data_IF_593192276562
#
_entry.id   IF_593192276562
#
_cell.length_a   1.000
_cell.length_b   1.000
_cell.length_c   1.000
_cell.angle_alpha   90.00
_cell.angle_beta   90.00
_cell.angle_gamma   90.00
#
_symmetry.space_group_name_H-M   'P 1'
#
loop_
_entity.id
_entity.type
_entity.pdbx_description
1 polymer ?
#
# COMPACT_ATOMS: atom_id res chain seq x y z
N UNK A 1 15.48 7.47 0.47
CA UNK A 1 14.52 6.69 -0.30
C UNK A 1 13.30 7.64 -0.49
N UNK A 2 12.59 8.09 -1.23
CA UNK A 2 11.50 8.52 -1.92
C UNK A 2 10.34 7.92 -1.79
N UNK A 3 9.67 8.25 -0.95
CA UNK A 3 8.54 7.30 -1.33
C UNK A 3 7.19 8.69 -1.83
N UNK A 4 6.34 8.33 -3.48
CA UNK A 4 5.47 9.31 -3.69
C UNK A 4 4.18 8.60 -3.78
N UNK A 5 3.13 9.09 -2.80
CA UNK A 5 2.19 8.16 -2.76
C UNK A 5 0.76 8.46 -3.55
N UNK A 6 0.29 8.06 -4.06
CA UNK A 6 -1.36 7.95 -5.06
C UNK A 6 -1.11 8.85 -6.17
N UNK A 7 -0.26 8.84 -6.78
CA UNK A 7 0.48 9.17 -8.53
C UNK A 7 -1.14 9.08 -8.91
N UNK A 8 -1.74 10.24 -9.50
CA UNK A 8 -2.46 9.95 -10.66
C UNK A 8 -2.04 10.72 -11.81
N UNK A 9 -1.31 11.94 -12.38
CA UNK A 9 -0.59 12.16 -12.85
C UNK A 9 0.86 12.24 -13.08
N UNK A 10 0.86 11.77 -14.74
CA UNK A 10 2.27 11.47 -15.21
C UNK A 10 3.38 12.72 -15.21
N UNK A 11 2.78 13.58 -15.02
CA UNK A 11 3.48 15.12 -15.00
C UNK A 11 4.00 14.78 -13.42
N UNK A 12 3.49 14.60 -12.39
CA UNK A 12 3.86 14.51 -11.21
C UNK A 12 5.14 13.78 -11.15
N UNK A 13 5.39 12.36 -11.98
CA UNK A 13 6.48 11.77 -12.13
C UNK A 13 7.61 12.39 -12.74
N UNK A 14 7.40 13.39 -14.03
CA UNK A 14 8.04 14.09 -14.75
C UNK A 14 8.62 15.12 -13.87
N UNK A 15 7.88 15.29 -12.90
CA UNK A 15 8.26 17.00 -12.30
C UNK A 15 9.29 16.63 -11.05
N UNK A 16 9.04 15.84 -10.28
CA UNK A 16 9.15 15.34 -8.88
C UNK A 16 10.60 14.16 -8.58
N UNK A 17 10.19 13.29 -9.89
CA UNK A 17 11.33 12.29 -10.41
C UNK A 17 12.36 12.82 -11.54
N UNK A 18 11.82 13.20 -12.26
CA UNK A 18 12.74 13.84 -13.62
C UNK A 18 13.46 12.80 -14.16
N UNK A 19 14.98 13.19 -13.66
CA UNK A 19 16.00 11.74 -14.70
C UNK A 19 16.68 11.12 -13.72
N UNK A 20 16.95 9.75 -13.96
CA UNK A 20 17.72 8.91 -12.80
C UNK A 20 18.94 9.56 -12.45
N UNK A 21 19.60 10.43 -13.09
CA UNK A 21 20.95 10.79 -12.24
C UNK A 21 20.49 11.99 -11.76
N UNK A 22 19.45 12.84 -11.01
CA UNK A 22 18.93 13.30 -10.27
C UNK A 22 19.28 12.98 -8.90
N UNK A 23 19.54 11.29 -8.82
CA UNK A 23 19.65 10.85 -7.60
C UNK A 23 20.62 10.11 -7.53
N UNK A 24 21.64 10.02 -6.72
CA UNK A 24 22.49 9.34 -6.18
C UNK A 24 22.52 7.68 -6.11
N UNK A 25 23.68 6.91 -6.40
CA UNK A 25 23.76 5.28 -6.38
C UNK A 25 23.40 4.89 -4.66
N UNK A 26 22.41 3.79 -5.07
CA UNK A 26 21.59 3.02 -3.82
C UNK A 26 20.22 4.23 -3.34
N UNK A 27 20.22 5.27 -4.09
CA UNK A 27 18.96 5.87 -4.04
C UNK A 27 17.64 4.82 -4.18
N UNK A 28 16.45 4.85 -4.00
CA UNK A 28 15.36 3.84 -3.87
C UNK A 28 13.93 5.01 -4.11
N UNK A 29 13.14 4.58 -5.63
CA UNK A 29 12.14 5.97 -5.32
C UNK A 29 11.04 4.91 -5.66
N UNK A 30 9.61 5.02 -4.53
CA UNK A 30 8.72 3.92 -4.68
C UNK A 30 6.93 5.01 -5.12
N UNK A 31 6.70 4.46 -5.76
CA UNK A 31 5.65 5.38 -6.61
C UNK A 31 4.23 4.30 -6.26
N UNK A 32 3.65 4.99 -5.36
CA UNK A 32 2.19 3.99 -4.89
C UNK A 32 0.91 4.97 -6.39
N UNK A 33 0.28 3.79 -7.07
CA UNK A 33 -0.61 4.15 -7.42
C UNK A 33 -1.57 3.43 -8.04
N UNK A 34 -3.14 4.17 -7.82
CA UNK A 34 -4.42 2.92 -8.65
C UNK A 34 -4.50 2.79 -10.13
N UNK A 35 -3.27 3.77 -10.60
CA UNK A 35 -3.32 3.46 -12.23
C UNK A 35 -1.74 2.69 -12.57
N UNK A 36 -2.10 1.52 -12.95
CA UNK A 36 -0.75 0.72 -13.52
C UNK A 36 -0.03 1.51 -14.89
N UNK A 37 -1.27 1.77 -15.55
CA UNK A 37 -1.01 2.22 -16.76
C UNK A 37 0.40 3.72 -16.83
N UNK A 38 0.09 4.31 -15.92
CA UNK A 38 0.80 5.78 -15.38
C UNK A 38 2.41 4.55 -15.35
N UNK A 39 2.46 3.70 -14.50
CA UNK A 39 3.92 3.12 -14.05
C UNK A 39 4.47 2.82 -15.80
N UNK A 40 3.98 2.13 -16.18
CA UNK A 40 4.07 1.42 -17.52
C UNK A 40 4.85 2.72 -18.85
N UNK A 41 4.23 3.96 -18.48
CA UNK A 41 4.07 5.45 -19.62
C UNK A 41 5.12 6.03 -18.82
N UNK A 42 5.61 6.22 -17.78
CA UNK A 42 6.62 6.55 -17.16
C UNK A 42 7.90 5.98 -17.66
N UNK A 43 8.24 4.03 -17.44
CA UNK A 43 8.78 3.30 -17.83
C UNK A 43 9.61 3.32 -16.43
N UNK A 44 9.01 3.20 -15.39
CA UNK A 44 9.53 2.58 -14.06
C UNK A 44 10.69 1.52 -14.05
N UNK A 45 11.45 0.93 -13.45
CA UNK A 45 12.46 -0.31 -13.20
C UNK A 45 11.62 -1.83 -12.79
N UNK A 46 10.15 -1.66 -12.25
CA UNK A 46 9.88 -2.76 -11.99
C UNK A 46 8.24 -2.12 -11.15
N UNK A 47 7.36 -2.89 -11.62
CA UNK A 47 5.78 -3.04 -10.67
C UNK A 47 5.81 -3.92 -9.74
N UNK A 48 4.97 -3.80 -8.93
CA UNK A 48 4.40 -4.63 -7.88
C UNK A 48 3.43 -4.56 -7.44
N UNK A 49 2.32 -5.30 -8.01
CA UNK A 49 1.02 -5.42 -7.60
C UNK A 49 0.39 -6.08 -6.11
N UNK A 50 0.25 -5.70 -5.06
CA UNK A 50 -0.37 -5.87 -3.91
C UNK A 50 -1.49 -6.96 -4.18
N UNK A 51 -1.39 -7.75 -3.20
CA UNK A 51 -2.61 -8.72 -3.33
C UNK A 51 -3.62 -8.31 -2.16
N UNK A 52 -4.92 -8.44 -1.53
CA UNK A 52 -5.46 -8.55 -0.71
C UNK A 52 -4.74 -9.21 0.40
N UNK A 53 -5.00 -8.25 2.08
CA UNK A 53 -4.58 -9.82 2.65
C UNK A 53 -5.70 -11.61 3.34
N UNK A 54 -5.46 -12.21 3.32
CA UNK A 54 -5.81 -13.31 3.45
C UNK A 54 -6.73 -12.81 4.70
N UNK A 55 -8.11 -13.06 5.13
CA UNK A 55 -8.76 -13.08 5.94
C UNK A 55 -8.21 -13.28 7.33
N UNK A 56 -7.70 -14.36 7.49
CA UNK A 56 -7.16 -14.19 9.19
C UNK A 56 -5.92 -13.43 9.18
N UNK A 57 -5.23 -12.95 8.13
CA UNK A 57 -4.37 -11.33 7.71
C UNK A 57 -4.53 -10.41 8.77
N UNK A 58 -5.82 -9.97 7.53
CA UNK A 58 -6.88 -9.06 7.92
C UNK A 58 -7.31 -8.70 9.27
N UNK A 59 -8.22 -10.25 9.54
CA UNK A 59 -8.28 -10.14 10.96
C UNK A 59 -7.31 -9.53 12.15
N UNK A 60 -6.14 -10.68 12.39
CA UNK A 60 -5.15 -10.26 12.94
C UNK A 60 -4.80 -8.66 13.01
N UNK A 61 -4.68 -8.07 11.76
CA UNK A 61 -4.03 -6.74 11.47
C UNK A 61 -5.13 -5.50 12.12
N UNK A 62 -6.69 -6.19 11.68
CA UNK A 62 -7.56 -5.03 12.61
C UNK A 62 -7.72 -5.26 13.82
N UNK A 63 -7.07 -6.53 14.52
CA UNK A 63 -7.32 -6.66 16.10
C UNK A 63 -6.28 -5.80 16.58
N UNK A 64 -4.99 -6.04 16.00
CA UNK A 64 -4.09 -5.30 16.32
C UNK A 64 -3.85 -3.83 16.57
N UNK A 65 -4.57 -3.26 15.56
CA UNK A 65 -4.79 -2.21 15.33
C UNK A 65 -6.39 -1.26 15.91
N UNK A 66 -7.13 -2.21 16.43
CA UNK A 66 -8.79 -1.85 17.08
C UNK A 66 -8.22 -2.29 18.29
N UNK A 67 -7.73 -2.91 19.03
CA UNK A 67 -7.75 -3.13 20.58
C UNK A 67 -6.15 -3.58 20.87
N UNK A 68 -4.99 -3.25 20.17
CA UNK A 68 -3.85 -3.13 20.35
C UNK A 68 -3.14 -4.30 21.05
N UNK A 69 -3.73 -5.59 20.19
CA UNK A 69 -3.51 -7.10 20.53
C UNK A 69 -3.58 -7.47 19.59
N UNK A 70 -2.78 -8.98 19.33
CA UNK A 70 -3.00 -9.41 17.97
C UNK A 70 -3.66 -11.00 17.95
N UNK A 71 -3.79 -11.26 19.15
CA UNK A 71 -4.86 -12.32 19.62
C UNK A 71 -6.68 -11.99 19.47
N UNK A 72 -7.72 -12.22 19.49
CA UNK A 72 -8.79 -12.33 19.32
C UNK A 72 -9.76 -11.42 20.11
N UNK A 73 -10.37 -10.65 19.87
CA UNK A 73 -10.80 -9.94 21.10
C UNK A 73 -11.62 -10.19 21.57
N UNK A 74 -11.94 -9.39 22.70
CA UNK A 74 -13.50 -10.25 23.81
C UNK A 74 -14.15 -11.11 23.13
N UNK A 75 -15.03 -12.15 23.63
CA UNK A 75 -15.98 -13.12 22.71
C UNK A 75 -16.87 -12.22 21.89
N UNK A 76 -17.15 -11.29 22.70
CA UNK A 76 -18.41 -10.48 22.27
C UNK A 76 -17.98 -9.84 21.04
N UNK A 77 -16.56 -9.48 20.71
CA UNK A 77 -16.26 -8.61 19.55
C UNK A 77 -15.48 -9.47 18.67
N UNK A 78 -15.54 -10.89 18.76
CA UNK A 78 -15.29 -11.91 17.50
C UNK A 78 -15.89 -11.96 16.26
N UNK A 79 -16.95 -12.04 16.28
CA UNK A 79 -17.80 -11.95 15.29
C UNK A 79 -18.38 -10.90 14.34
N UNK A 80 -18.11 -9.41 15.59
CA UNK A 80 -18.33 -7.92 14.66
C UNK A 80 -16.86 -7.87 14.15
N UNK A 81 -15.87 -7.89 14.76
CA UNK A 81 -14.06 -7.85 14.03
C UNK A 81 -14.55 -9.05 12.99
N UNK A 82 -14.71 -9.87 12.66
CA UNK A 82 -15.24 -10.51 11.26
C UNK A 82 -16.28 -9.86 10.29
N UNK A 83 -16.60 -9.37 10.91
CA UNK A 83 -17.77 -8.52 9.58
C UNK A 83 -17.36 -7.06 9.31
N UNK A 84 -16.58 -6.65 10.03
CA UNK A 84 -15.62 -5.16 9.87
C UNK A 84 -14.85 -5.23 9.18
N UNK A 85 -14.09 -6.57 9.23
CA UNK A 85 -12.72 -7.43 8.27
C UNK A 85 -13.48 -7.33 6.79
N UNK A 86 -14.39 -8.31 6.34
CA UNK A 86 -14.93 -8.67 5.20
C UNK A 86 -15.73 -7.38 4.81
N UNK A 87 -16.54 -5.89 5.22
CA UNK A 87 -17.00 -4.90 5.09
C UNK A 87 -15.79 -4.04 4.77
N UNK A 88 -14.81 -4.35 5.06
CA UNK A 88 -13.42 -3.39 5.00
C UNK A 88 -12.16 -4.06 4.02
N UNK A 89 -12.44 -5.13 3.55
CA UNK A 89 -11.54 -5.84 2.33
C UNK A 89 -11.65 -5.43 0.74
#
# INVERSE_FOLDING_TARGET
LLLLDDVDDLQHLKCLVGKRDWFGLGSRIIVTTRDEHLLRSYRVDGVYKPTTLEDNDALHLFNLKAFGCETAPKEDFIELAKHIVGYAG
#
